data_IF_415765522103
#
_entry.id   IF_415765522103
#
_cell.length_a   1.000
_cell.length_b   1.000
_cell.length_c   1.000
_cell.angle_alpha   90.00
_cell.angle_beta   90.00
_cell.angle_gamma   90.00
#
_symmetry.space_group_name_H-M   'P 1'
#
loop_
_entity.id
_entity.type
_entity.pdbx_description
1 polymer ?
#
# COMPACT_ATOMS: atom_id res chain seq x y z
N UNK A 1 -7.18 6.70 1.67
CA UNK A 1 -7.01 5.30 2.54
C UNK A 1 -8.06 4.67 1.34
N UNK A 2 -7.75 3.26 1.55
CA UNK A 2 -8.16 2.40 0.53
C UNK A 2 -8.32 0.79 1.25
N UNK A 3 -9.36 -0.11 0.75
CA UNK A 3 -9.45 -1.53 1.39
C UNK A 3 -9.14 -2.05 0.12
N UNK A 4 -8.06 -3.05 0.00
CA UNK A 4 -7.80 -4.14 -1.16
C UNK A 4 -8.24 -5.67 -0.39
N UNK A 5 -8.79 -6.75 -1.90
CA UNK A 5 -8.94 -7.92 -1.04
C UNK A 5 -8.02 -8.71 -0.91
N UNK A 6 -6.58 -8.74 -1.08
CA UNK A 6 -5.86 -9.36 -1.14
C UNK A 6 -5.29 -9.13 0.64
N UNK A 7 -4.52 -10.70 0.92
CA UNK A 7 -3.94 -10.39 2.05
C UNK A 7 -2.77 -11.08 2.16
N UNK A 8 -1.97 -11.17 0.99
CA UNK A 8 -1.04 -12.05 0.77
C UNK A 8 -0.11 -11.09 0.69
N UNK A 9 1.04 -11.29 1.42
CA UNK A 9 2.47 -10.07 1.93
C UNK A 9 3.16 -10.14 0.63
N UNK A 10 3.44 -11.09 0.29
CA UNK A 10 4.49 -11.22 -0.67
C UNK A 10 3.80 -10.49 -2.03
N UNK A 11 2.65 -10.50 -2.36
CA UNK A 11 1.77 -9.90 -3.59
C UNK A 11 1.52 -8.22 -3.44
N UNK A 12 1.21 -8.43 -2.05
CA UNK A 12 0.70 -7.04 -1.63
C UNK A 12 1.90 -5.95 -1.69
N UNK A 13 3.58 -6.31 -0.97
CA UNK A 13 4.26 -6.18 -0.87
C UNK A 13 4.95 -5.57 -2.17
N UNK A 14 5.02 -6.49 -3.42
CA UNK A 14 5.69 -6.29 -5.10
C UNK A 14 4.53 -5.59 -5.55
N UNK A 15 3.00 -5.74 -5.22
CA UNK A 15 1.89 -5.04 -6.22
C UNK A 15 2.23 -3.68 -5.90
N UNK A 16 1.63 -3.32 -4.66
CA UNK A 16 1.93 -1.92 -4.23
C UNK A 16 3.19 -1.18 -4.18
N UNK A 17 4.63 -1.69 -4.39
CA UNK A 17 5.39 -1.46 -4.50
C UNK A 17 5.50 -0.93 -6.03
N UNK A 18 5.15 -1.46 -7.05
CA UNK A 18 4.83 -1.42 -8.44
C UNK A 18 4.16 -0.32 -8.49
N UNK A 19 2.82 -0.54 -8.22
CA UNK A 19 1.68 0.83 -8.39
C UNK A 19 2.81 2.48 -7.97
N UNK A 20 3.39 1.83 -7.05
CA UNK A 20 4.14 3.34 -6.04
C UNK A 20 5.65 3.91 -7.34
N UNK A 21 5.61 3.01 -7.70
CA UNK A 21 6.81 3.33 -8.90
C UNK A 21 5.92 3.83 -10.19
N UNK A 22 5.11 3.00 -10.36
CA UNK A 22 4.06 3.60 -11.57
C UNK A 22 3.53 5.00 -11.55
N UNK A 23 3.31 5.30 -10.66
CA UNK A 23 3.08 6.46 -10.02
C UNK A 23 3.91 7.86 -9.75
N UNK A 24 5.15 7.57 -10.28
CA UNK A 24 6.06 8.35 -9.55
C UNK A 24 6.12 8.73 -8.53
N UNK A 25 6.45 7.84 -7.53
CA UNK A 25 7.38 8.24 -6.34
C UNK A 25 8.31 7.17 -6.47
N UNK A 26 9.49 8.31 -5.36
CA UNK A 26 10.32 7.51 -5.50
C UNK A 26 10.62 6.63 -4.13
N UNK A 27 11.00 5.33 -4.03
CA UNK A 27 10.91 4.95 -3.26
C UNK A 27 12.26 5.23 -2.16
N UNK A 28 11.73 5.69 -1.08
CA UNK A 28 13.79 5.79 -0.23
C UNK A 28 13.83 4.89 0.65
N UNK A 29 12.88 4.16 1.34
CA UNK A 29 12.89 3.22 2.01
C UNK A 29 11.47 2.26 2.43
N UNK A 30 12.06 1.13 2.73
CA UNK A 30 11.12 0.10 2.83
C UNK A 30 11.03 -0.57 4.53
N UNK A 31 9.90 -1.04 5.08
CA UNK A 31 9.61 -1.89 6.53
C UNK A 31 8.98 -2.38 6.52
N UNK A 32 8.62 -3.69 6.69
CA UNK A 32 7.87 -4.75 7.57
C UNK A 32 7.93 -5.72 8.16
N UNK A 33 6.37 -5.75 8.94
CA UNK A 33 6.37 -6.76 10.14
C UNK A 33 5.30 -7.80 9.87
N UNK A 34 5.91 -9.32 10.43
CA UNK A 34 4.57 -10.34 10.34
C UNK A 34 4.85 -10.41 11.64
N UNK A 35 3.14 -11.05 11.50
CA UNK A 35 2.10 -10.81 13.10
C UNK A 35 1.98 -12.23 13.28
N UNK A 36 2.02 -12.99 15.12
CA UNK A 36 2.07 -14.43 15.16
C UNK A 36 0.68 -13.95 15.41
N UNK A 37 -0.66 -15.30 15.33
CA UNK A 37 -0.80 -16.31 14.11
C UNK A 37 -0.79 -15.17 12.88
N UNK A 38 -1.12 -14.22 12.41
CA UNK A 38 -1.14 -13.97 11.61
C UNK A 38 -0.90 -12.06 11.19
N UNK A 39 -1.03 -11.70 10.23
CA UNK A 39 -1.04 -10.15 10.22
C UNK A 39 0.21 -9.95 9.43
N UNK A 40 0.18 -8.24 8.69
CA UNK A 40 0.86 -7.90 7.98
C UNK A 40 1.06 -6.98 8.06
N UNK A 41 1.97 -5.88 8.15
CA UNK A 41 2.03 -4.03 8.09
C UNK A 41 3.50 -4.07 7.25
N UNK A 42 3.30 -3.02 6.26
CA UNK A 42 4.26 -2.46 5.49
C UNK A 42 4.10 -1.12 5.17
N UNK A 43 5.66 -0.35 5.54
CA UNK A 43 5.54 1.45 5.15
C UNK A 43 6.44 1.19 4.41
N UNK A 44 6.41 1.86 3.21
CA UNK A 44 6.90 2.28 1.94
C UNK A 44 7.32 3.85 2.37
N UNK A 45 8.73 4.20 2.74
CA UNK A 45 9.26 5.89 3.01
C UNK A 45 9.59 6.08 1.53
N UNK A 46 9.06 7.61 0.99
CA UNK A 46 8.64 7.90 0.00
C UNK A 46 9.32 9.20 0.26
N UNK A 47 9.77 10.05 -1.35
CA UNK A 47 10.36 11.34 -1.01
C UNK A 47 9.07 12.09 -0.71
N UNK A 48 9.48 12.42 0.69
CA UNK A 48 8.45 13.34 1.03
C UNK A 48 6.59 12.85 1.26
N UNK A 49 6.57 11.60 1.60
CA UNK A 49 5.42 10.40 1.29
C UNK A 49 5.99 9.72 2.16
N UNK A 50 4.18 8.86 2.22
CA UNK A 50 5.01 7.69 2.34
C UNK A 50 3.15 6.65 2.66
N UNK A 51 3.23 5.34 2.11
CA UNK A 51 2.10 4.32 1.99
C UNK A 51 2.65 3.00 3.22
N UNK A 52 1.45 3.35 4.10
CA UNK A 52 1.44 2.28 5.34
C UNK A 52 -0.08 1.34 4.97
N UNK A 53 0.29 0.00 5.19
CA UNK A 53 -0.30 -0.98 4.71
C UNK A 53 -0.72 -1.81 5.95
N UNK A 54 -1.96 -2.16 5.71
CA UNK A 54 -1.92 -3.04 7.52
C UNK A 54 -3.53 -4.09 6.83
N UNK A 55 -2.67 -5.51 6.95
CA UNK A 55 -3.52 -6.46 6.64
C UNK A 55 -4.47 -7.09 7.49
N UNK A 56 -6.22 -7.57 7.65
CA UNK A 56 -6.90 -7.74 8.59
C UNK A 56 -7.31 -9.31 7.82
N UNK A 57 -6.78 -10.24 8.17
CA UNK A 57 -6.72 -12.13 7.87
C UNK A 57 -8.02 -12.00 8.34
N UNK A 58 -8.52 -11.96 9.00
CA UNK A 58 -9.95 -12.22 9.95
C UNK A 58 -11.02 -11.59 9.02
N UNK A 59 -10.88 -10.66 8.19
CA UNK A 59 -11.82 -9.81 7.30
C UNK A 59 -11.81 -10.14 5.89
N UNK A 60 -10.67 -10.79 5.73
CA UNK A 60 -9.89 -10.96 4.66
C UNK A 60 -9.56 -9.51 3.26
N UNK A 61 -9.20 -8.58 4.13
CA UNK A 61 -8.91 -7.48 3.23
C UNK A 61 -7.96 -6.40 3.81
N UNK A 62 -7.24 -5.42 3.44
CA UNK A 62 -5.80 -4.71 3.81
C UNK A 62 -6.55 -3.35 3.68
N UNK A 63 -5.88 -2.35 4.65
CA UNK A 63 -6.25 -1.23 4.33
C UNK A 63 -5.07 -0.43 3.98
N UNK A 64 -5.29 0.28 3.04
CA UNK A 64 -3.57 0.59 2.59
C UNK A 64 -3.91 2.53 2.83
N UNK A 65 -3.33 3.63 3.33
CA UNK A 65 -3.12 4.61 3.37
C UNK A 65 -2.45 5.21 3.18
N UNK A 66 -2.25 6.15 1.91
CA UNK A 66 -1.01 6.98 1.31
C UNK A 66 -0.81 8.30 1.83
N UNK A 67 -0.38 9.01 2.48
CA UNK A 67 -0.05 10.45 2.91
C UNK A 67 0.89 10.74 1.92
N UNK A 68 0.86 11.69 0.96
CA UNK A 68 1.42 13.12 0.24
C UNK A 68 1.38 14.20 -0.25
N UNK A 69 2.08 15.21 -0.50
CA UNK A 69 2.14 16.50 -0.64
C UNK A 69 1.61 16.88 -2.06
N UNK A 70 2.44 15.76 -2.58
CA UNK A 70 2.04 15.74 -4.14
C UNK A 70 1.29 15.34 -5.24
N UNK A 71 0.01 16.28 -5.42
CA UNK A 71 -0.79 15.79 -5.73
C UNK A 71 -1.53 15.26 -6.95
N UNK A 72 0.03 15.29 -8.13
CA UNK A 72 -0.15 14.85 -9.51
C UNK A 72 0.30 13.38 -9.00
N UNK A 73 0.89 13.25 -8.10
CA UNK A 73 1.57 11.28 -7.34
C UNK A 73 0.22 10.92 -7.37
N UNK A 74 -0.49 12.04 -6.08
CA UNK A 74 -0.91 10.90 -5.46
C UNK A 74 -2.46 10.53 -6.34
N UNK A 75 -3.08 11.80 -7.14
CA UNK A 75 -4.03 11.20 -8.32
C UNK A 75 -3.72 9.87 -8.88
N UNK A 76 -2.51 10.17 -9.77
CA UNK A 76 -1.80 8.91 -10.32
C UNK A 76 -2.25 7.54 -9.70
N UNK A 77 -1.71 7.16 -8.70
CA UNK A 77 -2.09 6.32 -7.59
C UNK A 77 -3.15 5.92 -7.48
N UNK A 78 -4.25 7.09 -6.91
CA UNK A 78 -5.46 6.71 -6.54
C UNK A 78 -5.82 5.76 -8.12
N UNK A 79 -5.84 6.82 -9.33
CA UNK A 79 -6.14 5.92 -10.65
C UNK A 79 -5.61 4.65 -10.32
N UNK A 80 -4.51 4.38 -10.40
CA UNK A 80 -4.15 2.51 -10.76
C UNK A 80 -4.46 1.75 -9.15
N UNK A 81 -5.19 2.75 -8.41
CA UNK A 81 -5.32 1.55 -7.09
C UNK A 81 -7.22 1.26 -7.38
N UNK A 82 -8.11 1.98 -8.08
CA UNK A 82 -9.39 2.24 -8.01
C UNK A 82 -9.96 0.47 -8.50
N UNK A 83 -9.04 -0.55 -9.58
CA UNK A 83 -9.32 -1.50 -9.99
C UNK A 83 -9.34 -2.61 -8.87
N UNK A 84 -8.77 -2.37 -8.08
CA UNK A 84 -8.36 -3.06 -6.27
C UNK A 84 -8.73 -2.98 -5.41
N UNK A 85 -9.30 -1.26 -5.39
CA UNK A 85 -10.52 -1.46 -3.76
C UNK A 85 -11.71 -2.07 -4.15
N UNK A 86 -11.66 -2.57 -2.48
CA UNK A 86 -13.12 -3.36 -2.71
C UNK A 86 -14.21 -1.87 -1.52
N UNK A 87 -15.19 -2.14 -1.29
CA UNK A 87 -16.15 -1.44 -0.15
C UNK A 87 -16.12 -2.23 0.97
#
# INVERSE_FOLDING_TARGET
SSWVESTDSGHLRNHLGGLLDQAGFAIVGFKEAHFEPQGYTAVWILAESHLAVHTFPEAGRTYCELASCNREKFVAYLSLMEPLEVN
#
